data_IF_524107805884
#
_entry.id   IF_524107805884
#
_cell.length_a   1.000
_cell.length_b   1.000
_cell.length_c   1.000
_cell.angle_alpha   90.00
_cell.angle_beta   90.00
_cell.angle_gamma   90.00
#
_symmetry.space_group_name_H-M   'P 1'
#
loop_
_entity.id
_entity.type
_entity.pdbx_description
1 polymer ?
#
# COMPACT_ATOMS: atom_id res chain seq x y z
N UNK A 1 -9.32 1.38 -11.49
CA UNK A 1 -10.68 2.37 -9.80
C UNK A 1 -11.49 1.17 -9.35
N UNK A 2 -11.55 1.59 -8.10
CA UNK A 2 -12.23 0.75 -7.11
C UNK A 2 -13.70 0.61 -7.47
N UNK A 3 -14.39 -0.14 -6.66
CA UNK A 3 -15.76 -0.38 -6.53
C UNK A 3 -16.74 0.22 -6.67
N UNK A 4 -16.40 1.52 -5.86
CA UNK A 4 -16.92 2.84 -5.84
C UNK A 4 -16.81 3.76 -6.58
N UNK A 5 -16.29 3.49 -7.91
CA UNK A 5 -15.67 4.64 -8.84
C UNK A 5 -14.05 5.34 -8.44
N UNK A 6 -13.44 5.47 -7.50
CA UNK A 6 -12.61 5.65 -6.61
C UNK A 6 -11.25 5.50 -7.93
N UNK A 7 -10.29 6.83 -8.13
CA UNK A 7 -9.18 5.85 -9.14
C UNK A 7 -8.32 5.12 -7.51
N UNK A 8 -7.37 4.12 -7.93
CA UNK A 8 -6.71 3.37 -7.26
C UNK A 8 -5.52 3.32 -7.31
N UNK A 9 -4.73 4.33 -8.56
CA UNK A 9 -3.53 4.39 -8.64
C UNK A 9 -3.51 5.84 -8.72
N UNK A 10 -2.39 6.14 -7.74
CA UNK A 10 -2.11 7.22 -7.48
C UNK A 10 -0.78 7.52 -7.77
N UNK A 11 -0.21 7.10 -8.39
CA UNK A 11 1.54 7.27 -8.92
C UNK A 11 1.88 5.77 -9.41
N UNK A 12 2.73 6.34 -10.56
CA UNK A 12 3.22 4.71 -11.72
C UNK A 12 4.46 5.29 -11.73
N UNK A 13 5.74 4.79 -11.47
CA UNK A 13 7.22 4.72 -12.43
C UNK A 13 7.50 3.17 -13.02
N UNK A 14 8.21 3.71 -13.52
CA UNK A 14 8.66 2.04 -14.12
C UNK A 14 9.66 1.18 -12.91
N UNK A 15 9.61 1.59 -11.95
CA UNK A 15 9.90 0.82 -10.56
C UNK A 15 9.32 0.86 -9.60
N UNK A 16 8.02 1.78 -9.54
CA UNK A 16 7.53 1.79 -8.10
C UNK A 16 5.71 1.79 -8.83
N UNK A 17 4.98 1.06 -7.99
CA UNK A 17 3.44 1.94 -8.67
C UNK A 17 3.04 1.75 -7.14
N UNK A 18 2.00 2.76 -6.89
CA UNK A 18 1.72 3.08 -5.41
C UNK A 18 -0.05 3.00 -6.26
N UNK A 19 -0.26 1.94 -5.03
CA UNK A 19 -2.23 2.13 -5.27
C UNK A 19 -2.64 1.99 -3.59
N UNK A 20 -3.50 3.54 -3.78
CA UNK A 20 -4.09 4.21 -2.87
C UNK A 20 -5.51 4.54 -3.44
N UNK A 21 -6.08 5.39 -2.42
CA UNK A 21 -7.35 6.61 -3.01
C UNK A 21 -7.38 7.96 -2.41
N UNK A 22 -7.74 9.11 -2.32
CA UNK A 22 -7.87 10.30 -1.50
C UNK A 22 -8.18 9.90 -0.32
N UNK A 23 -9.36 9.33 -0.17
CA UNK A 23 -9.78 8.71 1.12
C UNK A 23 -9.14 8.10 1.94
N UNK A 24 -8.49 6.97 1.57
CA UNK A 24 -7.22 6.41 2.04
C UNK A 24 -6.36 7.07 2.56
N UNK A 25 -5.70 8.27 2.35
CA UNK A 25 -5.05 9.22 2.25
C UNK A 25 -5.28 9.79 3.66
N UNK A 26 -6.42 10.38 3.19
CA UNK A 26 -7.30 11.57 4.47
C UNK A 26 -7.28 10.36 6.01
N UNK A 27 -7.88 8.96 6.02
CA UNK A 27 -7.83 8.07 6.88
C UNK A 27 -6.00 8.13 7.67
N UNK A 28 -4.97 7.64 6.59
CA UNK A 28 -4.00 7.62 6.95
C UNK A 28 -3.63 8.92 7.54
N UNK A 29 -3.86 9.84 7.07
CA UNK A 29 -3.47 11.25 7.97
C UNK A 29 -4.09 11.76 9.40
N UNK A 30 -5.13 11.15 9.29
CA UNK A 30 -6.21 11.11 10.53
C UNK A 30 -5.05 10.39 11.95
N UNK A 31 -4.70 9.40 11.54
CA UNK A 31 -4.27 8.06 12.77
C UNK A 31 -2.95 8.70 13.32
N UNK A 32 -2.64 8.50 14.57
CA UNK A 32 -0.97 8.75 14.88
C UNK A 32 0.11 7.71 14.71
N UNK A 33 -0.65 6.44 14.28
CA UNK A 33 0.44 5.68 14.48
C UNK A 33 0.06 4.42 13.03
N UNK A 34 1.00 4.62 12.28
CA UNK A 34 0.98 3.83 10.72
C UNK A 34 1.79 2.72 10.84
N UNK A 35 1.61 1.32 10.63
CA UNK A 35 2.09 0.46 10.32
C UNK A 35 2.67 -0.54 9.11
N UNK A 36 4.06 -0.40 8.87
CA UNK A 36 4.37 -1.07 7.31
C UNK A 36 5.15 -2.63 7.60
N UNK A 37 4.62 -3.28 6.22
CA UNK A 37 4.44 -4.53 6.40
C UNK A 37 4.77 -5.09 4.81
N UNK A 38 6.38 -5.60 5.08
CA UNK A 38 6.63 -6.02 3.18
C UNK A 38 6.71 -7.99 3.37
N UNK A 39 6.75 -8.19 2.42
CA UNK A 39 6.20 -9.37 1.67
C UNK A 39 7.08 -9.82 0.34
N UNK A 40 8.57 -9.96 0.52
CA UNK A 40 9.82 -10.58 -0.06
C UNK A 40 9.03 -12.23 -0.45
N UNK A 41 8.53 -12.60 -0.16
CA UNK A 41 7.67 -14.17 -0.62
C UNK A 41 7.45 -14.62 -0.99
N UNK A 42 6.44 -13.83 -1.36
CA UNK A 42 4.91 -14.45 -1.62
C UNK A 42 4.28 -14.08 -2.40
N UNK A 43 5.27 -12.72 -3.86
CA UNK A 43 4.64 -12.29 -4.56
C UNK A 43 5.32 -13.15 -6.30
N UNK A 44 4.49 -13.50 -6.50
CA UNK A 44 4.70 -13.78 -8.22
C UNK A 44 5.35 -12.84 -8.53
N UNK A 45 6.32 -13.35 -9.81
CA UNK A 45 7.05 -11.61 -10.56
C UNK A 45 8.30 -11.02 -10.29
N UNK A 46 9.12 -11.47 -9.44
CA UNK A 46 10.14 -10.47 -8.77
C UNK A 46 9.63 -9.06 -8.52
N UNK A 47 8.95 -9.34 -7.86
CA UNK A 47 8.55 -8.06 -7.61
C UNK A 47 8.39 -8.26 -5.89
N UNK A 48 8.51 -6.97 -5.12
CA UNK A 48 7.88 -6.35 -3.46
C UNK A 48 6.80 -5.63 -3.76
N UNK A 49 6.26 -6.53 -2.49
CA UNK A 49 4.54 -5.82 -2.09
C UNK A 49 5.10 -5.34 -0.44
N UNK A 50 4.70 -3.77 -0.66
CA UNK A 50 4.95 -2.94 0.74
C UNK A 50 3.70 -2.79 1.10
N UNK A 51 3.64 -2.58 2.25
CA UNK A 51 1.82 -2.55 2.50
C UNK A 51 1.56 -1.52 3.84
N UNK A 52 1.13 -0.05 3.50
CA UNK A 52 0.66 0.66 4.98
C UNK A 52 -0.51 0.17 5.60
N UNK A 53 -0.96 -0.03 6.77
CA UNK A 53 -2.00 0.16 7.58
C UNK A 53 -2.28 0.78 8.87
N UNK A 54 -3.34 1.00 9.11
CA UNK A 54 -3.67 1.60 10.44
C UNK A 54 -5.03 1.04 10.83
N UNK A 55 -4.74 1.09 12.23
CA UNK A 55 -5.54 0.58 13.21
C UNK A 55 -7.07 1.44 13.59
N UNK A 56 -8.26 1.22 13.19
CA UNK A 56 -9.27 1.64 13.23
C UNK A 56 -9.77 1.61 14.39
N UNK A 57 -10.24 0.27 14.96
CA UNK A 57 -10.57 -0.05 15.91
C UNK A 57 -9.52 -1.36 17.09
N UNK A 58 -9.81 -1.42 18.21
CA UNK A 58 -9.30 -2.15 18.79
C UNK A 58 -8.89 -3.70 18.16
N UNK A 59 -9.33 -4.26 17.67
CA UNK A 59 -9.20 -5.10 16.83
C UNK A 59 -9.20 -5.33 15.18
N UNK A 60 -8.96 -4.39 14.80
CA UNK A 60 -8.96 -4.02 13.74
C UNK A 60 -7.66 -3.33 12.86
N UNK A 61 -7.71 -3.36 11.82
CA UNK A 61 -5.88 -3.43 10.83
C UNK A 61 -6.61 -2.86 9.90
N UNK A 62 -6.88 -1.85 8.78
CA UNK A 62 -6.62 -1.84 7.25
C UNK A 62 -5.56 -1.75 6.36
N UNK A 63 -4.98 -2.39 5.36
CA UNK A 63 -4.33 -1.74 4.54
C UNK A 63 -4.73 -0.59 3.83
N UNK A 64 -4.40 0.83 3.74
CA UNK A 64 -4.95 1.78 2.68
C UNK A 64 -3.71 1.91 1.96
N UNK A 65 -2.45 2.08 2.07
CA UNK A 65 -1.60 1.99 0.84
C UNK A 65 -0.91 0.82 0.27
N UNK A 66 -0.82 0.18 -0.80
CA UNK A 66 0.19 -1.19 -1.49
C UNK A 66 1.04 -0.29 -2.14
N UNK A 67 2.58 -0.57 -2.00
CA UNK A 67 2.95 -0.01 -2.89
C UNK A 67 4.18 -1.77 -3.46
N UNK A 68 4.00 -1.62 -5.16
CA UNK A 68 4.49 -2.91 -5.44
C UNK A 68 5.77 -1.73 -6.26
N UNK A 69 7.14 -2.62 -5.72
CA UNK A 69 8.22 -2.14 -6.02
C UNK A 69 8.68 -3.42 -7.46
N UNK A 70 9.29 -3.31 -8.33
CA UNK A 70 10.39 -3.76 -8.93
C UNK A 70 12.00 -4.35 -7.96
N UNK A 71 11.83 -5.36 -7.87
CA UNK A 71 13.10 -6.19 -7.33
C UNK A 71 14.38 -4.71 -7.65
N UNK A 72 15.01 -3.88 -6.80
CA UNK A 72 16.40 -4.15 -6.62
C UNK A 72 17.10 -5.40 -6.55
N UNK A 73 18.03 -5.68 -7.08
CA UNK A 73 18.69 -6.84 -6.80
C UNK A 73 19.21 -6.91 -5.59
N UNK A 74 18.88 -7.45 -4.87
CA UNK A 74 19.65 -7.54 -3.64
C UNK A 74 21.11 -7.47 -3.73
N UNK A 75 21.99 -6.30 -2.90
CA UNK A 75 23.31 -5.90 -2.62
C UNK A 75 24.00 -7.13 -2.09
#
# INVERSE_FOLDING_TARGET
MTTHGENFQLYETTAVSILTTVKNLKLLSSKQTWFGNGTFDSAPLSKQLYTIHVTVSENKTLPLVYCIASNKEEE
#
